data_IF_370273955850
#
_entry.id   IF_370273955850
#
_cell.length_a   1.000
_cell.length_b   1.000
_cell.length_c   1.000
_cell.angle_alpha   90.00
_cell.angle_beta   90.00
_cell.angle_gamma   90.00
#
_symmetry.space_group_name_H-M   'P 1'
#
loop_
_entity.id
_entity.type
_entity.pdbx_description
1 polymer ?
#
# COMPACT_ATOMS: atom_id res chain seq x y z
N UNK A 1 1.15 8.92 -26.20
CA UNK A 1 2.18 8.56 -25.32
C UNK A 1 1.24 9.07 -24.00
N UNK A 2 1.37 10.11 -23.40
CA UNK A 2 0.57 10.25 -21.78
C UNK A 2 -0.54 9.42 -21.18
N UNK A 3 -1.23 9.07 -22.33
CA UNK A 3 -2.62 7.99 -22.06
C UNK A 3 -2.20 6.35 -21.74
N UNK A 4 -0.67 6.22 -21.20
CA UNK A 4 -0.36 4.80 -20.82
C UNK A 4 0.17 4.85 -19.17
N UNK A 5 -0.12 6.40 -19.10
CA UNK A 5 0.62 6.54 -17.56
C UNK A 5 -0.49 7.11 -16.60
N UNK A 6 -1.64 7.15 -16.93
CA UNK A 6 -3.02 7.88 -16.15
C UNK A 6 -3.44 6.07 -15.65
N UNK A 7 -4.05 6.84 -14.16
CA UNK A 7 -4.15 5.93 -13.51
C UNK A 7 -5.95 5.33 -13.87
N UNK A 8 -5.93 4.23 -13.60
CA UNK A 8 -7.44 3.58 -13.73
C UNK A 8 -8.35 4.31 -13.01
N UNK A 9 -8.13 4.24 -11.80
CA UNK A 9 -8.82 5.38 -10.67
C UNK A 9 -8.15 6.58 -10.11
N UNK A 10 -9.25 7.30 -9.96
CA UNK A 10 -8.70 8.73 -9.27
C UNK A 10 -9.41 8.60 -7.95
N UNK A 11 -9.35 8.77 -7.31
CA UNK A 11 -9.63 8.86 -5.60
C UNK A 11 -9.45 9.24 -4.67
N UNK A 12 -10.10 10.00 -4.17
CA UNK A 12 -9.68 11.14 -2.84
C UNK A 12 -8.90 10.62 -1.72
N UNK A 13 -8.83 9.40 -1.05
CA UNK A 13 -8.28 8.63 -0.08
C UNK A 13 -8.25 6.96 -0.05
N UNK A 14 -7.31 6.22 0.39
CA UNK A 14 -7.41 4.55 0.21
C UNK A 14 -8.77 3.93 0.86
N UNK A 15 -9.04 4.53 1.51
CA UNK A 15 -9.94 4.21 2.60
C UNK A 15 -11.44 4.03 2.22
N UNK A 16 -11.68 4.41 0.89
CA UNK A 16 -12.97 4.39 0.09
C UNK A 16 -12.82 3.36 -0.69
N UNK A 17 -11.50 2.43 -1.39
CA UNK A 17 -11.81 1.36 -1.44
C UNK A 17 -11.94 0.08 -0.33
N UNK A 18 -13.40 -0.56 -0.93
CA UNK A 18 -13.52 -1.51 0.05
C UNK A 18 -13.12 -3.00 -0.24
N UNK A 19 -13.24 -4.34 0.44
CA UNK A 19 -12.94 -5.34 -0.36
C UNK A 19 -13.71 -5.79 -0.93
N UNK A 20 -14.62 -5.31 -0.77
CA UNK A 20 -15.73 -5.87 -1.95
C UNK A 20 -15.63 -5.86 -3.10
N UNK A 21 -15.38 -4.79 -3.44
CA UNK A 21 -14.85 -3.70 -4.63
C UNK A 21 -13.66 -4.47 -5.67
N UNK A 22 -12.74 -4.69 -4.47
CA UNK A 22 -11.57 -5.31 -5.14
C UNK A 22 -11.67 -6.84 -5.11
N UNK A 23 -12.23 -7.61 -4.27
CA UNK A 23 -12.57 -8.84 -4.85
C UNK A 23 -13.95 -8.95 -6.33
N UNK A 24 -14.59 -8.05 -6.59
CA UNK A 24 -15.50 -8.13 -7.81
C UNK A 24 -14.65 -8.22 -9.35
N UNK A 25 -13.08 -7.33 -8.44
CA UNK A 25 -12.55 -7.38 -9.89
C UNK A 25 -11.47 -8.18 -10.25
N UNK A 26 -11.72 -9.43 -9.27
CA UNK A 26 -10.44 -10.28 -9.14
C UNK A 26 -8.91 -10.41 -8.53
N UNK A 27 -9.02 -9.02 -7.99
CA UNK A 27 -7.84 -8.52 -7.47
C UNK A 27 -7.69 -9.06 -6.19
N UNK A 28 -6.65 -9.38 -5.67
CA UNK A 28 -5.96 -10.37 -4.91
C UNK A 28 -5.25 -9.73 -3.70
N UNK A 29 -4.68 -8.68 -4.11
CA UNK A 29 -2.83 -7.55 -3.12
C UNK A 29 -3.29 -6.52 -3.82
N UNK A 30 -2.86 -5.69 -2.77
CA UNK A 30 -2.90 -4.14 -3.01
C UNK A 30 -1.23 -4.04 -2.89
N UNK A 31 -0.58 -3.68 -3.79
CA UNK A 31 1.24 -2.93 -3.87
C UNK A 31 0.49 -1.50 -3.38
N UNK A 32 1.48 -0.93 -2.67
CA UNK A 32 1.25 0.84 -1.80
C UNK A 32 2.53 1.19 -1.76
N UNK A 33 2.85 2.50 -1.81
CA UNK A 33 4.11 2.93 -1.61
C UNK A 33 3.77 3.48 -0.02
N UNK A 34 4.58 3.57 0.70
CA UNK A 34 4.63 4.02 2.42
C UNK A 34 4.69 5.76 2.32
N UNK A 35 5.35 6.26 2.18
CA UNK A 35 5.65 7.93 2.44
C UNK A 35 4.77 8.58 1.26
N UNK A 36 3.24 8.91 2.27
CA UNK A 36 3.03 10.02 1.51
C UNK A 36 1.84 9.10 1.43
N UNK A 37 1.41 8.28 0.68
CA UNK A 37 0.40 7.11 1.03
C UNK A 37 -0.56 6.27 1.85
N UNK A 38 0.31 5.51 2.87
CA UNK A 38 -0.21 5.09 4.11
C UNK A 38 -0.18 5.81 4.73
N UNK A 39 0.89 6.75 5.19
CA UNK A 39 1.62 7.77 6.26
C UNK A 39 2.04 8.62 6.02
N UNK A 40 1.47 9.74 6.67
CA UNK A 40 2.10 11.09 6.57
C UNK A 40 3.19 11.04 7.09
N UNK A 41 4.25 11.69 6.42
CA UNK A 41 6.27 11.77 6.35
C UNK A 41 6.12 12.02 8.29
N UNK A 42 5.53 12.74 8.99
CA UNK A 42 5.16 13.24 10.36
C UNK A 42 4.37 12.53 11.52
N UNK A 43 3.52 11.23 11.06
CA UNK A 43 2.76 10.58 11.66
C UNK A 43 2.94 9.07 11.53
N UNK A 44 3.90 8.64 12.03
CA UNK A 44 4.65 7.56 12.04
C UNK A 44 3.42 6.06 12.43
N UNK A 45 2.41 6.65 13.31
CA UNK A 45 1.21 5.88 14.41
C UNK A 45 0.09 5.52 13.11
N UNK A 46 0.23 5.78 12.27
CA UNK A 46 -1.05 5.82 10.97
C UNK A 46 -2.23 6.82 11.47
N UNK A 47 -3.59 6.58 11.04
CA UNK A 47 -4.90 7.28 11.37
C UNK A 47 -5.46 5.57 11.96
N UNK A 48 -6.35 6.09 12.81
CA UNK A 48 -7.49 4.38 13.45
C UNK A 48 -8.24 4.01 11.44
N UNK A 49 -8.58 4.77 11.00
CA UNK A 49 -8.75 4.63 10.12
C UNK A 49 -8.00 3.83 9.08
N UNK A 50 -6.99 4.38 9.06
CA UNK A 50 -6.08 3.09 8.02
C UNK A 50 -5.52 1.82 8.99
N UNK A 51 -5.91 1.72 10.03
CA UNK A 51 -5.88 0.55 11.06
C UNK A 51 -6.86 -0.41 10.71
N UNK A 52 -8.11 0.27 10.44
CA UNK A 52 -9.47 -0.13 10.32
C UNK A 52 -9.42 -0.87 8.87
N UNK A 53 -8.79 0.05 7.74
CA UNK A 53 -8.71 -0.17 6.51
C UNK A 53 -7.71 -1.36 6.41
N UNK A 54 -6.86 -1.90 6.61
CA UNK A 54 -5.81 -2.61 7.08
C UNK A 54 -6.67 -3.99 7.22
N UNK A 55 -7.09 -3.89 8.65
CA UNK A 55 -8.02 -5.15 8.91
C UNK A 55 -9.34 -5.78 8.37
N UNK A 56 -9.56 -4.88 7.39
CA UNK A 56 -10.80 -5.45 6.65
C UNK A 56 -10.09 -6.13 5.47
N UNK A 57 -9.23 -5.04 5.00
CA UNK A 57 -8.38 -6.21 3.53
C UNK A 57 -7.60 -7.40 4.31
N UNK A 58 -7.31 -7.76 5.38
CA UNK A 58 -6.68 -8.82 5.72
C UNK A 58 -7.55 -10.06 6.37
N UNK A 59 -8.95 -9.23 7.01
CA UNK A 59 -10.14 -10.36 7.30
C UNK A 59 -10.62 -10.70 5.93
N UNK A 60 -10.28 -9.60 4.67
CA UNK A 60 -11.11 -10.27 3.15
C UNK A 60 -10.09 -11.00 2.70
N UNK A 61 -9.03 -11.49 3.15
CA UNK A 61 -8.13 -12.31 2.69
C UNK A 61 -7.51 -11.55 1.52
N UNK A 62 -6.97 -10.28 1.59
CA UNK A 62 -6.46 -9.35 0.17
C UNK A 62 -4.91 -8.68 1.01
N UNK A 63 -3.95 -8.99 0.67
CA UNK A 63 -2.79 -8.64 0.63
C UNK A 63 -2.49 -7.54 0.62
N UNK A 64 -2.32 -6.90 1.51
CA UNK A 64 -1.59 -5.01 1.51
C UNK A 64 -0.01 -5.55 1.39
N UNK A 65 0.79 -4.91 0.52
CA UNK A 65 2.23 -5.00 0.93
C UNK A 65 2.88 -3.69 0.13
N UNK A 66 3.92 -3.36 1.17
CA UNK A 66 4.38 -2.03 0.90
C UNK A 66 5.53 -2.10 -0.07
N UNK A 67 5.29 -1.43 -1.33
CA UNK A 67 6.88 -1.58 -2.09
C UNK A 67 7.16 -0.37 -1.74
N UNK A 68 8.66 -0.39 -1.50
CA UNK A 68 9.75 1.61 -1.54
C UNK A 68 10.92 1.33 -2.13
N UNK A 69 11.34 2.35 -2.74
CA UNK A 69 13.08 2.74 -2.83
C UNK A 69 13.85 3.09 -1.68
N UNK A 70 12.80 3.36 -0.58
CA UNK A 70 13.40 3.75 0.80
C UNK A 70 14.19 2.72 1.66
N UNK A 71 14.84 2.97 2.45
CA UNK A 71 15.80 2.22 3.50
C UNK A 71 15.11 1.37 4.36
N UNK A 72 15.46 -0.04 4.42
CA UNK A 72 14.72 -1.34 5.43
C UNK A 72 14.60 -0.64 6.64
N UNK A 73 15.76 -0.18 7.37
CA UNK A 73 15.10 0.39 8.90
C UNK A 73 13.95 1.71 8.97
N UNK A 74 13.81 2.26 7.59
CA UNK A 74 12.59 3.28 7.85
C UNK A 74 11.28 2.67 7.27
N UNK A 75 11.37 1.66 7.11
CA UNK A 75 10.00 0.69 6.47
C UNK A 75 9.58 -0.13 7.38
N UNK A 76 10.70 -0.86 8.09
CA UNK A 76 10.61 -1.48 9.14
C UNK A 76 10.18 -1.08 10.45
N UNK A 77 9.97 0.26 10.44
CA UNK A 77 9.54 1.27 11.86
C UNK A 77 8.35 0.79 12.05
N UNK A 78 7.83 1.54 10.71
CA UNK A 78 6.42 1.75 10.02
C UNK A 78 5.36 0.43 10.31
N UNK A 79 6.06 -0.53 9.16
CA UNK A 79 5.47 -1.96 8.96
C UNK A 79 5.27 -3.10 10.00
N UNK A 80 5.97 -2.99 11.24
CA UNK A 80 5.94 -3.34 12.13
C UNK A 80 4.91 -3.02 13.20
N UNK A 81 4.87 -1.70 13.29
CA UNK A 81 2.88 -1.60 14.08
C UNK A 81 1.96 -1.82 13.42
N UNK A 82 1.93 -1.81 12.34
CA UNK A 82 0.50 -2.47 11.30
C UNK A 82 0.65 -4.05 10.74
N UNK A 83 1.50 -4.83 11.14
CA UNK A 83 1.51 -6.13 10.86
C UNK A 83 1.70 -6.56 9.52
N UNK A 84 2.25 -5.34 8.48
CA UNK A 84 2.51 -5.22 7.17
C UNK A 84 3.56 -5.81 6.40
N UNK A 85 3.36 -6.84 5.37
CA UNK A 85 4.85 -7.01 4.38
C UNK A 85 5.40 -6.07 3.60
N UNK A 86 6.88 -6.44 3.71
CA UNK A 86 7.29 -4.93 2.74
C UNK A 86 8.70 -5.69 1.92
N UNK A 87 8.83 -4.80 0.95
CA UNK A 87 9.67 -4.54 -0.35
C UNK A 87 10.79 -3.34 -0.12
N UNK A 88 11.86 -3.46 0.86
CA UNK A 88 12.89 -2.26 0.88
C UNK A 88 13.41 -2.12 -0.84
N UNK A 89 13.95 -0.74 -1.18
CA UNK A 89 15.14 -0.79 -2.37
C UNK A 89 14.54 -1.61 -3.16
N UNK A 90 13.02 -0.99 -3.37
CA UNK A 90 12.32 -2.38 -4.62
C UNK A 90 12.96 -1.59 -6.54
N UNK A 91 13.52 -0.39 -6.70
CA UNK A 91 14.25 0.34 -7.72
C UNK A 91 12.64 0.09 -8.48
N UNK A 92 12.05 1.06 -7.85
CA UNK A 92 10.71 1.71 -8.52
C UNK A 92 11.29 3.02 -9.67
N UNK A 93 10.71 2.71 -10.99
CA UNK A 93 9.87 1.84 -11.63
C UNK A 93 10.28 0.70 -11.95
N UNK A 94 11.51 0.27 -11.95
CA UNK A 94 12.00 -0.67 -12.47
C UNK A 94 11.53 -2.04 -11.64
N UNK A 95 11.39 -3.37 -12.63
CA UNK A 95 10.71 -4.49 -12.22
C UNK A 95 11.50 -5.25 -11.36
N UNK A 96 12.95 -5.06 -10.83
CA UNK A 96 14.38 -5.46 -10.52
C UNK A 96 13.72 -5.77 -9.10
N UNK A 97 12.73 -5.01 -8.18
CA UNK A 97 12.61 -5.63 -7.33
C UNK A 97 11.54 -6.30 -6.25
N UNK A 98 10.92 -6.38 -7.88
CA UNK A 98 9.71 -7.43 -7.51
C UNK A 98 9.98 -8.91 -7.65
N UNK A 99 11.17 -9.15 -8.14
CA UNK A 99 11.49 -10.75 -8.23
C UNK A 99 11.69 -11.05 -7.08
#
# INVERSE_FOLDING_TARGET
MFSKYKPTWMIDAIYKITPAQLKKLGIKAVLTDLDNTLIAWNNPDGTEELKTWLLEMKNAGITVLVVSNNKDSRIKRVVEKFDLDYVARALKPTARGFK
#
